data_IF_402792503579
#
_entry.id   IF_402792503579
#
_cell.length_a   1.000
_cell.length_b   1.000
_cell.length_c   1.000
_cell.angle_alpha   90.00
_cell.angle_beta   90.00
_cell.angle_gamma   90.00
#
_symmetry.space_group_name_H-M   'P 1'
#
loop_
_entity.id
_entity.type
_entity.pdbx_description
1 polymer ?
#
# COMPACT_ATOMS: atom_id res chain seq x y z
N UNK A 1 -8.17 1.69 10.55
CA UNK A 1 -8.91 2.11 11.94
C UNK A 1 -8.22 1.47 13.36
N UNK A 2 -8.33 0.34 13.57
CA UNK A 2 -8.39 -0.60 14.30
C UNK A 2 -6.87 -1.04 14.83
N UNK A 3 -5.87 -0.81 13.69
CA UNK A 3 -4.74 -0.58 13.98
C UNK A 3 -4.19 0.60 14.26
N UNK A 4 -4.93 2.09 13.90
CA UNK A 4 -4.58 3.65 14.54
C UNK A 4 -4.66 3.53 16.23
N UNK A 5 -6.14 2.78 16.01
CA UNK A 5 -6.96 3.30 17.77
C UNK A 5 -6.33 1.92 18.25
N UNK A 6 -5.29 0.97 18.21
CA UNK A 6 -4.96 0.39 18.90
C UNK A 6 -3.21 0.59 19.27
N UNK A 7 -2.63 1.67 18.36
CA UNK A 7 -1.69 2.31 18.40
C UNK A 7 -1.52 3.71 19.33
N UNK A 8 -2.65 4.47 19.30
CA UNK A 8 -2.94 5.46 20.00
C UNK A 8 -3.48 5.01 21.34
N UNK A 9 -4.11 3.81 21.77
CA UNK A 9 -4.39 3.17 22.76
C UNK A 9 -3.21 2.99 23.80
N UNK A 10 -2.34 2.33 22.73
CA UNK A 10 -1.02 1.55 23.44
C UNK A 10 -0.24 2.96 23.92
N UNK A 11 0.19 4.05 23.32
CA UNK A 11 0.39 4.99 24.09
C UNK A 11 0.09 5.66 25.11
N UNK A 12 -1.51 5.45 25.17
CA UNK A 12 -1.80 5.97 26.90
C UNK A 12 -2.02 4.53 27.88
N UNK A 13 -1.81 3.93 27.42
CA UNK A 13 -1.41 2.68 28.18
C UNK A 13 -0.01 1.95 28.69
N UNK A 14 0.56 1.92 27.87
CA UNK A 14 1.97 1.49 28.30
C UNK A 14 3.08 2.88 28.21
N UNK A 15 2.95 3.71 27.87
CA UNK A 15 3.49 5.21 27.38
C UNK A 15 4.88 4.84 26.69
N UNK A 16 4.71 3.83 25.84
CA UNK A 16 5.44 3.59 24.62
C UNK A 16 5.58 4.99 23.61
N UNK A 17 6.90 5.31 23.38
CA UNK A 17 7.32 6.51 22.31
C UNK A 17 6.51 6.16 21.29
N UNK A 18 5.61 7.10 20.50
CA UNK A 18 4.87 6.78 18.93
C UNK A 18 5.99 7.21 18.17
N UNK A 19 6.94 7.30 18.40
CA UNK A 19 8.26 7.94 17.41
C UNK A 19 9.01 6.71 17.52
N UNK A 20 9.32 5.47 18.22
CA UNK A 20 9.74 4.26 18.53
C UNK A 20 8.73 4.01 17.56
N UNK A 21 7.77 3.46 17.44
CA UNK A 21 6.49 2.90 16.88
C UNK A 21 6.57 3.26 15.23
N UNK A 22 7.12 4.28 15.40
CA UNK A 22 7.33 4.77 13.63
C UNK A 22 7.99 4.82 12.56
N UNK A 23 9.60 4.97 13.74
CA UNK A 23 10.93 4.49 12.96
C UNK A 23 11.27 3.33 12.64
N UNK A 24 11.53 3.51 11.18
CA UNK A 24 12.29 2.21 10.38
C UNK A 24 12.90 0.71 11.24
N UNK A 25 12.45 -0.26 11.15
CA UNK A 25 13.07 -0.86 11.75
C UNK A 25 14.11 -1.53 11.79
N UNK A 26 14.91 -0.86 10.55
CA UNK A 26 17.04 -1.05 10.27
C UNK A 26 17.27 0.24 11.46
N UNK A 27 16.61 1.40 11.64
CA UNK A 27 17.57 2.44 12.64
C UNK A 27 17.62 2.73 13.70
N UNK A 28 17.18 1.49 14.61
CA UNK A 28 17.01 1.27 16.25
C UNK A 28 17.49 0.26 16.49
N UNK A 29 18.28 0.53 17.53
CA UNK A 29 18.83 -0.67 18.40
C UNK A 29 17.78 -1.43 18.65
N UNK A 30 17.09 -2.42 18.41
CA UNK A 30 16.48 -3.64 19.34
C UNK A 30 15.64 -3.30 20.41
N UNK A 31 14.51 -2.53 19.74
CA UNK A 31 12.60 -2.87 20.20
C UNK A 31 11.82 -3.54 19.26
N UNK A 32 11.54 -4.52 19.48
CA UNK A 32 10.66 -5.30 19.08
C UNK A 32 9.03 -4.92 18.33
N UNK A 33 9.15 -3.22 18.70
CA UNK A 33 8.26 -2.25 18.55
C UNK A 33 8.51 -1.45 17.22
N UNK A 34 10.00 -1.10 17.24
CA UNK A 34 10.22 -0.41 16.67
C UNK A 34 10.27 -0.98 15.09
N UNK A 35 9.29 0.12 14.26
CA UNK A 35 9.01 -0.03 13.00
C UNK A 35 7.77 -0.96 12.79
N UNK A 36 6.82 -1.10 13.94
CA UNK A 36 5.63 -1.94 13.70
C UNK A 36 4.63 -1.47 12.75
N UNK A 37 4.39 -0.10 12.79
CA UNK A 37 3.50 0.63 11.35
C UNK A 37 4.17 0.08 10.13
N UNK A 38 5.71 0.05 9.93
CA UNK A 38 5.86 -0.41 8.37
C UNK A 38 5.89 -1.59 8.26
N UNK A 39 5.77 -2.75 9.23
CA UNK A 39 5.91 -3.90 8.99
C UNK A 39 4.55 -4.61 9.16
N UNK A 40 4.11 -3.98 9.35
CA UNK A 40 2.11 -3.85 9.38
C UNK A 40 2.04 -3.88 7.86
N UNK A 41 2.33 -2.30 7.65
CA UNK A 41 2.41 -1.92 6.10
C UNK A 41 3.22 -2.98 4.88
N UNK A 42 4.35 -3.50 5.43
CA UNK A 42 4.72 -4.84 4.19
C UNK A 42 3.52 -5.53 4.43
N UNK A 43 3.30 -6.48 5.38
CA UNK A 43 2.26 -7.69 5.36
C UNK A 43 1.70 -6.98 4.46
N UNK A 44 0.75 -6.03 4.24
CA UNK A 44 -0.53 -5.52 3.81
C UNK A 44 -0.18 -5.77 1.89
N UNK A 45 1.21 -4.92 2.00
CA UNK A 45 1.45 -4.84 0.77
C UNK A 45 2.02 -6.50 0.11
N UNK A 46 2.43 -7.13 0.34
CA UNK A 46 2.49 -8.69 0.34
C UNK A 46 1.57 -8.93 -0.02
N UNK A 47 0.02 -9.09 0.65
CA UNK A 47 -0.82 -9.46 0.50
C UNK A 47 -1.75 -8.97 -1.05
N UNK A 48 -1.50 -7.68 -1.21
CA UNK A 48 -1.84 -6.64 -1.99
C UNK A 48 -0.76 -7.01 -3.10
N UNK A 49 -0.15 -7.86 -3.20
CA UNK A 49 0.97 -8.30 -4.46
C UNK A 49 0.07 -9.83 -4.76
N UNK A 50 0.49 -10.55 -3.97
CA UNK A 50 0.17 -12.11 -4.16
C UNK A 50 -0.86 -12.18 -4.37
N UNK A 51 -2.31 -11.27 -4.31
CA UNK A 51 -3.54 -12.27 -3.90
C UNK A 51 -3.92 -12.02 -5.60
N UNK A 52 -3.66 -10.78 -5.90
CA UNK A 52 -4.26 -10.46 -7.58
C UNK A 52 -3.16 -10.93 -8.29
N UNK A 53 -1.64 -11.41 -8.45
CA UNK A 53 -1.20 -11.85 -9.12
C UNK A 53 -1.57 -13.58 -9.44
N UNK A 54 -1.69 -13.96 -8.32
CA UNK A 54 -2.53 -15.00 -7.78
C UNK A 54 -3.51 -15.47 -8.60
N UNK A 55 -4.45 -14.44 -8.49
CA UNK A 55 -6.07 -14.13 -8.99
C UNK A 55 -6.26 -14.27 -10.52
N UNK A 56 -4.82 -13.38 -11.12
CA UNK A 56 -4.69 -13.23 -12.28
C UNK A 56 -4.51 -14.27 -13.36
N UNK A 57 -3.98 -15.61 -12.67
CA UNK A 57 -3.96 -16.76 -13.20
C UNK A 57 -4.95 -17.78 -13.45
N UNK A 58 -5.85 -17.42 -13.16
CA UNK A 58 -7.37 -18.08 -13.50
C UNK A 58 -8.53 -17.02 -13.71
N UNK A 59 -8.19 -15.71 -14.04
CA UNK A 59 -8.60 -14.87 -14.87
C UNK A 59 -8.96 -14.46 -16.02
N UNK A 60 -9.66 -13.87 -16.97
CA UNK A 60 -9.58 -13.59 -18.31
C UNK A 60 -9.93 -12.15 -18.31
N UNK A 61 -9.91 -12.26 -19.97
CA UNK A 61 -9.85 -10.15 -20.49
C UNK A 61 -9.21 -9.39 -19.44
N UNK A 62 -10.05 -8.59 -19.38
CA UNK A 62 -9.50 -7.32 -18.39
C UNK A 62 -8.49 -7.32 -17.49
N UNK A 63 -9.82 -8.15 -16.56
CA UNK A 63 -9.31 -8.54 -15.03
C UNK A 63 -8.40 -9.15 -14.94
N UNK A 64 -8.24 -9.95 -15.97
CA UNK A 64 -6.60 -10.27 -15.42
C UNK A 64 -5.26 -9.70 -15.93
N UNK A 65 -5.77 -8.92 -16.80
CA UNK A 65 -4.93 -7.84 -17.10
C UNK A 65 -4.08 -6.76 -15.99
N UNK A 66 -5.26 -6.22 -15.55
CA UNK A 66 -5.26 -5.35 -13.97
C UNK A 66 -5.14 -5.93 -13.10
N UNK A 67 -5.52 -6.93 -12.44
CA UNK A 67 -5.03 -7.33 -11.25
C UNK A 67 -3.44 -8.16 -11.83
N UNK A 68 -3.03 -8.89 -12.72
CA UNK A 68 -1.82 -9.33 -12.92
C UNK A 68 -0.70 -7.66 -12.88
N UNK A 69 -1.23 -6.36 -13.60
CA UNK A 69 -0.25 -5.21 -13.78
C UNK A 69 -0.25 -4.70 -11.80
N UNK A 70 -1.30 -4.80 -11.52
CA UNK A 70 -2.02 -3.68 -10.20
C UNK A 70 -0.81 -5.09 -9.33
N UNK A 71 -1.32 -6.41 -9.38
CA UNK A 71 -0.73 -7.18 -8.66
C UNK A 71 1.44 -6.74 -8.35
N UNK A 72 1.73 -6.57 -10.14
CA UNK A 72 3.06 -6.31 -10.14
C UNK A 72 3.35 -5.19 -9.65
N UNK A 73 2.60 -3.97 -9.75
CA UNK A 73 3.29 -2.53 -9.35
C UNK A 73 3.07 -2.92 -7.71
N UNK A 74 1.98 -3.19 -7.07
CA UNK A 74 2.28 -3.38 -5.71
C UNK A 74 3.66 -3.74 -5.13
N UNK A 75 3.79 -4.94 -6.32
CA UNK A 75 5.00 -5.81 -5.77
C UNK A 75 6.34 -5.11 -5.58
N UNK A 76 6.35 -4.39 -6.90
CA UNK A 76 7.70 -3.09 -6.91
C UNK A 76 7.65 -2.08 -5.45
N UNK A 77 6.56 -1.85 -5.15
CA UNK A 77 6.35 -0.57 -3.56
C UNK A 77 6.28 -1.32 -2.71
N UNK A 78 5.96 -2.98 -2.31
CA UNK A 78 6.22 -4.20 -1.43
C UNK A 78 7.59 -4.03 -1.13
N UNK A 79 8.48 -4.03 -2.40
CA UNK A 79 10.02 -4.04 -2.33
C UNK A 79 10.42 -2.87 -2.15
N UNK A 80 10.29 -1.59 -2.69
CA UNK A 80 10.63 -0.47 -2.02
C UNK A 80 10.96 -0.34 -0.72
N UNK A 81 9.14 -0.73 -0.10
CA UNK A 81 9.34 -0.38 1.08
C UNK A 81 10.23 -1.52 1.74
N UNK A 82 10.38 -2.60 1.99
CA UNK A 82 10.93 -3.69 2.65
C UNK A 82 12.55 -3.30 2.37
N UNK A 83 12.94 -2.68 1.57
CA UNK A 83 14.10 -2.96 1.48
C UNK A 83 14.65 -1.85 1.42
N UNK A 84 13.89 -0.42 1.95
CA UNK A 84 13.93 1.08 1.88
C UNK A 84 14.83 1.65 1.10
N UNK A 85 14.49 1.47 -0.51
CA UNK A 85 14.98 1.18 -1.79
C UNK A 85 14.96 2.97 -1.92
N UNK A 86 14.01 3.60 -1.69
CA UNK A 86 13.91 5.57 -1.65
C UNK A 86 14.87 5.71 -0.47
N UNK A 87 14.34 4.97 0.48
CA UNK A 87 15.23 6.15 1.82
C UNK A 87 16.82 6.10 2.20
N UNK A 88 17.09 4.84 2.19
CA UNK A 88 18.22 4.30 2.36
C UNK A 88 19.22 4.07 1.12
N UNK A 89 19.10 2.46 0.60
CA UNK A 89 19.58 2.09 -0.03
C UNK A 89 19.88 2.48 -1.73
N UNK A 90 19.12 2.96 -2.28
CA UNK A 90 19.35 3.85 -3.29
C UNK A 90 20.04 5.20 -3.48
N UNK A 91 19.66 5.96 -2.13
CA UNK A 91 20.55 6.68 -1.60
C UNK A 91 22.17 6.82 -1.22
N UNK A 92 22.26 5.51 -0.76
CA UNK A 92 23.64 5.07 -0.06
C UNK A 92 24.80 4.97 -1.19
N UNK A 93 24.09 4.62 -2.47
CA UNK A 93 24.42 4.36 -3.34
C UNK A 93 24.65 5.54 -4.48
N UNK A 94 24.18 6.86 -3.72
CA UNK A 94 24.00 7.73 -4.82
C UNK A 94 23.17 8.51 -5.66
N UNK A 95 22.19 7.52 -5.49
CA UNK A 95 21.03 8.22 -5.94
C UNK A 95 20.21 8.24 -5.34
N UNK A 96 19.48 10.02 -5.57
CA UNK A 96 19.33 10.85 -4.69
C UNK A 96 17.35 10.52 -4.39
N UNK A 97 17.17 10.29 -2.88
CA UNK A 97 15.84 9.96 -2.75
C UNK A 97 14.64 10.42 -3.48
N UNK A 98 14.90 11.95 -4.03
CA UNK A 98 13.84 12.48 -4.79
C UNK A 98 14.03 11.87 -5.95
N UNK A 99 14.83 11.42 -6.71
CA UNK A 99 14.61 10.89 -7.54
C UNK A 99 14.22 9.33 -7.94
N UNK A 100 14.13 8.32 -6.63
CA UNK A 100 13.58 7.00 -6.54
C UNK A 100 12.17 7.56 -6.36
N UNK A 101 11.82 8.46 -5.44
CA UNK A 101 10.25 8.91 -5.05
C UNK A 101 9.72 9.35 -6.85
N UNK A 102 10.31 10.20 -7.53
CA UNK A 102 9.50 10.63 -8.88
C UNK A 102 9.51 9.75 -9.88
N UNK A 103 10.20 8.22 -9.92
CA UNK A 103 10.46 6.97 -10.79
C UNK A 103 8.60 6.46 -10.18
N UNK A 104 8.68 6.14 -8.77
CA UNK A 104 8.14 5.30 -8.74
C UNK A 104 6.79 6.43 -7.97
N UNK A 105 6.86 7.14 -8.34
CA UNK A 105 5.83 8.11 -8.67
C UNK A 105 5.06 8.30 -9.89
N UNK A 106 5.54 8.24 -10.77
CA UNK A 106 5.25 8.24 -12.05
C UNK A 106 4.72 7.03 -12.79
N UNK A 107 5.38 5.87 -12.30
CA UNK A 107 5.38 4.33 -12.59
C UNK A 107 3.59 4.74 -12.18
N UNK A 108 3.49 4.64 -10.90
CA UNK A 108 2.01 4.53 -9.91
C UNK A 108 0.65 5.45 -10.83
N UNK A 109 1.48 6.10 -11.32
CA UNK A 109 0.99 7.30 -11.87
C UNK A 109 0.50 6.74 -13.14
N UNK A 110 1.65 6.70 -13.91
CA UNK A 110 1.30 6.01 -15.09
C UNK A 110 0.02 4.74 -15.25
N UNK A 111 0.56 3.65 -14.55
CA UNK A 111 -0.47 2.32 -13.77
C UNK A 111 -1.59 3.09 -14.12
N UNK A 112 -2.18 3.80 -13.20
CA UNK A 112 -3.44 4.37 -12.96
C UNK A 112 -4.11 5.14 -13.92
N UNK A 113 -3.33 5.66 -14.40
CA UNK A 113 -3.70 6.63 -15.96
C UNK A 113 -3.93 5.70 -17.12
N UNK A 114 -3.32 4.74 -17.28
CA UNK A 114 -3.58 3.46 -18.80
C UNK A 114 -4.56 2.78 -18.16
N UNK A 115 -5.16 2.41 -16.84
CA UNK A 115 -5.91 1.42 -16.25
C UNK A 115 -7.03 2.03 -16.13
N UNK A 116 -6.92 3.61 -15.76
CA UNK A 116 -7.93 4.55 -15.57
C UNK A 116 -9.47 3.73 -15.56
N UNK A 117 -9.98 3.40 -16.88
CA UNK A 117 -11.19 2.91 -17.10
C UNK A 117 -11.67 1.65 -16.35
N UNK A 118 -10.96 0.89 -16.08
CA UNK A 118 -10.79 -0.43 -15.52
C UNK A 118 -10.94 -0.37 -13.85
N UNK A 119 -10.07 0.93 -13.54
CA UNK A 119 -9.77 1.18 -11.59
C UNK A 119 -10.83 1.73 -11.55
N UNK A 120 -11.50 2.42 -12.04
CA UNK A 120 -12.58 3.07 -11.98
C UNK A 120 -14.44 2.22 -11.79
N UNK A 121 -13.75 1.31 -13.01
CA UNK A 121 -14.91 0.37 -12.96
C UNK A 121 -15.10 -0.27 -11.60
N UNK A 122 -13.81 -0.87 -10.66
CA UNK A 122 -13.71 -1.38 -9.63
C UNK A 122 -14.64 -0.81 -8.90
N UNK A 123 -13.53 -1.17 -7.54
CA UNK A 123 -14.11 -1.08 -5.76
C UNK A 123 -13.92 0.20 -5.73
N UNK A 124 -14.17 1.95 -6.36
CA UNK A 124 -13.75 2.84 -6.64
C UNK A 124 -13.47 3.60 -5.47
N UNK A 125 -14.11 3.67 -4.23
CA UNK A 125 -14.00 4.15 -3.02
C UNK A 125 -12.49 3.96 -2.42
N UNK A 126 -12.16 2.92 -2.65
CA UNK A 126 -10.93 2.20 -2.25
C UNK A 126 -9.86 2.55 -2.84
N UNK A 127 -9.65 3.08 -4.15
CA UNK A 127 -8.69 3.49 -4.94
C UNK A 127 -8.63 4.88 -4.86
N UNK A 128 -9.74 5.66 -4.59
CA UNK A 128 -9.70 7.21 -3.96
C UNK A 128 -9.86 7.66 -2.87
N UNK A 129 -9.72 6.35 -1.80
CA UNK A 129 -8.67 6.19 -0.56
C UNK A 129 -7.66 6.37 -0.56
N UNK A 130 -7.22 5.69 -1.26
CA UNK A 130 -5.91 5.24 -1.13
C UNK A 130 -5.02 6.45 -1.34
N UNK A 131 -5.46 6.66 -2.84
CA UNK A 131 -4.74 8.53 -3.52
C UNK A 131 -4.82 9.48 -2.20
N UNK A 132 -5.75 9.50 -1.89
CA UNK A 132 -5.90 10.33 -1.15
C UNK A 132 -4.86 10.42 0.48
N UNK A 133 -4.67 9.41 0.69
CA UNK A 133 -3.98 8.90 1.82
C UNK A 133 -2.55 9.09 1.10
N UNK A 134 -1.84 8.60 0.10
CA UNK A 134 -0.70 9.16 -0.46
C UNK A 134 -0.39 10.13 -0.71
N UNK A 135 -1.50 10.92 -1.33
CA UNK A 135 -1.05 12.25 -1.03
C UNK A 135 -1.51 13.61 -0.32
N UNK A 136 -2.09 12.77 0.91
CA UNK A 136 -1.96 13.74 2.09
C UNK A 136 -0.35 13.30 2.85
N UNK A 137 -0.30 12.35 3.17
CA UNK A 137 0.95 11.65 3.19
C UNK A 137 2.08 12.49 2.83
N UNK A 138 2.24 12.91 1.32
CA UNK A 138 3.35 13.57 0.69
C UNK A 138 3.21 14.96 0.74
N UNK A 139 2.34 15.95 1.00
CA UNK A 139 2.27 17.12 1.57
C UNK A 139 2.51 17.36 2.71
N UNK A 140 1.98 16.53 4.16
CA UNK A 140 2.73 16.05 5.08
C UNK A 140 4.23 16.42 5.01
N UNK A 141 5.07 15.26 4.53
CA UNK A 141 6.49 15.36 4.00
C UNK A 141 7.14 16.96 3.61
N UNK A 142 5.97 17.51 3.08
CA UNK A 142 6.58 19.09 2.85
C UNK A 142 6.28 19.82 3.44
N UNK A 143 5.19 19.62 4.81
CA UNK A 143 5.46 20.64 5.51
C UNK A 143 6.25 20.32 6.61
N UNK A 144 7.28 19.17 7.04
CA UNK A 144 8.02 19.30 8.12
C UNK A 144 9.17 19.81 7.88
N UNK A 145 9.74 20.45 7.24
CA UNK A 145 10.64 21.76 7.26
C UNK A 145 9.84 22.62 8.21
N UNK A 146 9.01 23.60 8.12
CA UNK A 146 8.21 24.19 8.32
C UNK A 146 7.88 24.19 9.96
N UNK A 147 8.16 22.72 10.59
CA UNK A 147 7.64 23.05 11.83
C UNK A 147 6.73 23.25 12.99
N UNK A 148 5.62 23.02 11.66
CA UNK A 148 4.25 23.45 11.99
C UNK A 148 3.34 22.84 12.79
N UNK A 149 3.53 21.34 12.89
CA UNK A 149 3.08 19.90 13.74
C UNK A 149 3.87 19.05 14.24
N UNK A 150 3.30 19.64 15.25
CA UNK A 150 4.15 18.13 16.59
C UNK A 150 3.52 16.95 16.48
N UNK A 151 4.39 15.72 16.20
CA UNK A 151 4.03 14.82 15.52
C UNK A 151 3.90 14.27 14.05
N UNK A 152 4.28 15.09 13.39
CA UNK A 152 4.14 15.02 11.66
C UNK A 152 4.63 13.54 10.97
N UNK A 153 5.45 13.14 11.79
CA UNK A 153 6.08 11.36 10.93
C UNK A 153 4.90 10.49 12.02
N UNK A 154 4.23 10.52 12.90
CA UNK A 154 2.99 10.03 13.08
C UNK A 154 2.05 10.28 12.86
N UNK A 155 1.44 11.05 12.01
CA UNK A 155 0.72 11.17 11.22
C UNK A 155 0.70 10.96 9.57
N UNK A 156 1.32 11.15 9.17
CA UNK A 156 2.60 11.05 7.95
C UNK A 156 2.32 9.29 7.84
N UNK A 157 3.16 8.55 8.70
CA UNK A 157 2.98 6.90 8.67
C UNK A 157 1.52 6.66 8.58
N UNK A 158 0.77 7.11 9.41
CA UNK A 158 -0.87 6.94 10.10
C UNK A 158 -1.66 7.28 7.77
N UNK A 159 -1.14 8.38 7.66
CA UNK A 159 -1.75 7.98 6.42
C UNK A 159 -1.18 7.19 5.18
N UNK A 160 0.41 6.92 5.45
CA UNK A 160 0.74 5.79 4.62
C UNK A 160 0.04 4.59 4.48
N UNK A 161 -0.51 3.75 5.89
CA UNK A 161 -0.75 2.76 6.17
C UNK A 161 -2.56 2.79 5.97
N UNK A 162 -3.20 4.17 5.97
CA UNK A 162 -4.28 3.94 5.43
C UNK A 162 -3.91 3.80 3.61
N UNK A 163 -3.34 4.79 3.42
CA UNK A 163 -3.06 4.31 1.62
C UNK A 163 -2.97 2.96 1.15
N UNK A 164 -2.01 2.18 2.18
CA UNK A 164 -1.60 0.99 1.49
C UNK A 164 -2.74 -0.34 2.10
N UNK A 165 -4.03 -0.12 2.54
CA UNK A 165 -4.75 -0.49 3.07
C UNK A 165 -5.78 -0.45 1.97
N UNK A 166 -6.24 0.56 1.93
CA UNK A 166 -7.13 0.68 1.05
C UNK A 166 -6.82 0.81 -0.26
N UNK A 167 -5.19 0.41 -1.19
CA UNK A 167 -4.89 0.12 -2.04
C UNK A 167 -4.69 -1.36 -1.93
N UNK A 168 -4.35 -2.24 -1.15
CA UNK A 168 -4.53 -3.70 -1.02
C UNK A 168 -6.28 -3.97 -1.02
N UNK A 169 -6.75 -3.47 -0.20
CA UNK A 169 -8.27 -3.39 -0.70
C UNK A 169 -9.40 -3.23 -1.90
N UNK A 170 -8.75 -2.80 -2.43
CA UNK A 170 -8.67 -2.40 -4.13
C UNK A 170 -9.07 -3.76 -4.82
N UNK A 171 -7.55 -3.76 -4.50
CA UNK A 171 -6.78 -5.46 -5.29
C UNK A 171 -7.72 -6.39 -5.07
N UNK A 172 -7.52 -7.06 -3.69
CA UNK A 172 -8.18 -7.75 -3.06
C UNK A 172 -9.99 -7.85 -3.46
N UNK A 173 -10.45 -6.94 -3.27
CA UNK A 173 -11.77 -7.15 -3.70
C UNK A 173 -12.09 -7.15 -4.77
N UNK A 174 -11.37 -6.51 -5.43
CA UNK A 174 -11.60 -6.95 -7.37
C UNK A 174 -11.25 -8.31 -7.58
N UNK A 175 -10.14 -8.96 -6.92
CA UNK A 175 -10.05 -10.04 -7.39
C UNK A 175 -11.00 -11.33 -6.69
N UNK A 176 -11.90 -10.81 -5.79
CA UNK A 176 -12.75 -11.39 -4.98
C UNK A 176 -14.03 -11.59 -6.21
N UNK A 177 -14.65 -10.48 -6.81
CA UNK A 177 -15.45 -10.00 -7.46
C UNK A 177 -15.28 -11.04 -9.13
N UNK A 178 -14.11 -11.23 -9.07
CA UNK A 178 -13.72 -11.94 -10.78
C UNK A 178 -13.79 -13.53 -9.99
N UNK A 179 -13.23 -13.59 -9.15
CA UNK A 179 -13.69 -15.39 -9.05
C UNK A 179 -14.89 -15.67 -8.67
N UNK A 180 -15.60 -14.62 -7.97
CA UNK A 180 -17.41 -15.58 -7.77
C UNK A 180 -18.00 -15.41 -9.21
N UNK A 181 -17.50 -14.25 -10.20
CA UNK A 181 -18.29 -14.42 -11.17
C UNK A 181 -17.44 -15.42 -12.13
N UNK A 182 -16.28 -15.90 -12.13
CA UNK A 182 -15.83 -17.11 -12.67
C UNK A 182 -16.33 -18.19 -12.19
N UNK A 183 -16.72 -18.61 -10.81
CA UNK A 183 -17.74 -19.80 -10.03
C UNK A 183 -19.24 -19.62 -10.45
N UNK A 184 -19.70 -18.99 -10.47
CA UNK A 184 -21.13 -18.39 -11.04
C UNK A 184 -21.11 -19.21 -12.77
N UNK A 185 -19.94 -19.15 -13.41
CA UNK A 185 -20.47 -18.94 -14.77
C UNK A 185 -19.75 -20.37 -15.13
N UNK A 186 -19.18 -21.03 -14.05
CA UNK A 186 -18.72 -22.77 -14.42
C UNK A 186 -20.02 -23.22 -13.91
N UNK A 187 -20.64 -23.01 -12.76
CA UNK A 187 -21.52 -23.52 -12.37
C UNK A 187 -22.90 -23.64 -13.70
N UNK A 188 -23.01 -22.51 -14.10
CA UNK A 188 -24.42 -22.46 -15.22
C UNK A 188 -23.98 -23.63 -16.15
N UNK A 189 -22.74 -23.64 -16.48
CA UNK A 189 -21.97 -24.37 -17.76
C UNK A 189 -22.64 -26.11 -17.21
N UNK A 190 -22.21 -26.55 -15.87
CA UNK A 190 -22.43 -28.04 -15.83
C UNK A 190 -23.90 -28.19 -15.71
N UNK A 191 -24.65 -27.24 -15.19
CA UNK A 191 -26.02 -27.38 -15.69
C UNK A 191 -26.57 -27.33 -16.91
N UNK A 192 -26.19 -27.12 -17.92
CA UNK A 192 -27.27 -27.37 -19.05
C UNK A 192 -26.22 -28.50 -19.80
N UNK A 193 -25.03 -28.88 -19.32
CA UNK A 193 -24.68 -30.07 -20.12
C UNK A 193 -25.90 -31.61 -19.20
#
# INVERSE_FOLDING_TARGET
>A
MVVIVAVGLARIIWGIDLQLMTADAGAVEASPVAGIMSNIGILVWAAGAGIPLFTSFYSHGWQARLLRAGGLMTLLLAIDDTLMLHDEALPALGIPESVVLAVLGLLTAGFLVWYRRHVLAGPKVFMMLAVAGFTLMLVLDTLEPLGLLKGHAVIEEGFKLIAIVNWTGYFVMLAARTLAGRLTEERRDMQTQ
#
